data_IF_723823273955
#
_entry.id   IF_723823273955
#
_cell.length_a   1.000
_cell.length_b   1.000
_cell.length_c   1.000
_cell.angle_alpha   90.00
_cell.angle_beta   90.00
_cell.angle_gamma   90.00
#
_symmetry.space_group_name_H-M   'P 1'
#
loop_
_entity.id
_entity.type
_entity.pdbx_description
1 polymer ?
#
# COMPACT_ATOMS: atom_id res chain seq x y z
N UNK A 1 -0.79 13.19 -22.98
CA UNK A 1 0.09 11.97 -23.67
C UNK A 1 -0.65 11.03 -23.31
N UNK A 2 -0.85 9.62 -23.94
CA UNK A 2 -1.46 8.55 -23.55
C UNK A 2 -0.18 8.02 -22.59
N UNK A 3 -0.61 7.08 -21.40
CA UNK A 3 0.46 6.81 -20.19
C UNK A 3 1.22 5.49 -21.10
N UNK A 4 2.05 4.37 -19.90
CA UNK A 4 2.42 3.33 -20.53
C UNK A 4 1.56 2.12 -20.69
N UNK A 5 0.08 1.92 -19.46
CA UNK A 5 -0.57 1.46 -19.51
C UNK A 5 -1.33 1.17 -20.91
N UNK A 6 -1.74 2.72 -21.31
CA UNK A 6 -2.49 2.91 -22.90
C UNK A 6 -1.95 2.31 -23.74
N UNK A 7 -0.43 2.19 -24.20
CA UNK A 7 0.91 2.29 -25.15
C UNK A 7 1.04 1.08 -25.02
N UNK A 8 1.56 0.52 -24.03
CA UNK A 8 1.92 -0.73 -23.16
C UNK A 8 3.67 -0.69 -23.71
N UNK A 9 3.96 0.62 -23.65
CA UNK A 9 5.48 0.96 -24.03
C UNK A 9 5.99 1.16 -22.63
N UNK A 10 6.27 1.09 -21.80
CA UNK A 10 7.32 0.62 -20.19
C UNK A 10 8.81 0.94 -20.45
N UNK A 11 9.08 2.48 -19.73
CA UNK A 11 10.33 2.51 -19.96
C UNK A 11 10.89 2.08 -19.19
N UNK A 12 12.37 1.68 -19.48
CA UNK A 12 13.04 0.71 -18.88
C UNK A 12 14.72 1.85 -18.55
N UNK A 13 14.35 2.52 -17.17
CA UNK A 13 15.50 3.06 -17.17
C UNK A 13 16.87 2.89 -16.76
N UNK A 14 17.18 2.04 -16.24
CA UNK A 14 18.49 0.89 -16.36
C UNK A 14 19.25 0.80 -17.99
N UNK A 15 18.23 0.34 -18.66
CA UNK A 15 18.68 0.32 -20.01
C UNK A 15 18.83 1.32 -21.08
N UNK A 16 18.21 2.71 -20.58
CA UNK A 16 18.82 4.27 -20.72
C UNK A 16 19.95 4.36 -20.13
N UNK A 17 20.39 4.30 -19.10
CA UNK A 17 21.59 4.43 -18.76
C UNK A 17 22.80 3.13 -19.24
N UNK A 18 22.54 2.07 -20.44
CA UNK A 18 23.19 1.21 -20.36
C UNK A 18 23.84 0.22 -19.92
N UNK A 19 22.94 -0.20 -19.12
CA UNK A 19 23.36 -1.58 -18.39
C UNK A 19 22.50 -2.81 -19.70
N UNK A 20 22.88 -3.81 -19.64
CA UNK A 20 21.83 -4.86 -20.45
C UNK A 20 21.14 -5.35 -19.87
N UNK A 21 20.09 -5.80 -20.45
CA UNK A 21 19.09 -7.05 -19.74
C UNK A 21 19.54 -8.12 -18.71
N UNK A 22 20.51 -8.78 -19.40
CA UNK A 22 21.03 -9.89 -18.63
C UNK A 22 21.60 -9.00 -17.10
N UNK A 23 22.42 -7.51 -17.25
CA UNK A 23 23.03 -7.29 -15.82
C UNK A 23 21.77 -6.60 -15.08
N UNK A 24 20.83 -6.31 -15.93
CA UNK A 24 19.45 -5.74 -14.93
C UNK A 24 18.74 -7.01 -14.31
N UNK A 25 18.41 -7.97 -14.84
CA UNK A 25 17.88 -9.34 -14.81
C UNK A 25 18.42 -9.46 -13.52
N UNK A 26 19.89 -9.97 -13.49
CA UNK A 26 21.13 -10.34 -12.97
C UNK A 26 21.08 -9.75 -11.40
N UNK A 27 20.96 -8.44 -11.50
CA UNK A 27 20.98 -7.69 -10.14
C UNK A 27 19.84 -7.82 -9.50
N UNK A 28 18.30 -7.57 -10.36
CA UNK A 28 17.00 -7.83 -9.69
C UNK A 28 16.93 -9.19 -8.88
N UNK A 29 17.23 -10.28 -9.18
CA UNK A 29 17.56 -11.46 -8.87
C UNK A 29 18.48 -11.35 -7.57
N UNK A 30 19.56 -10.80 -7.83
CA UNK A 30 20.66 -11.10 -6.52
C UNK A 30 20.23 -10.43 -5.79
N UNK A 31 19.08 -8.60 -5.67
CA UNK A 31 19.34 -8.30 -5.06
C UNK A 31 17.63 -8.89 -4.09
N UNK A 32 16.76 -9.56 -4.78
CA UNK A 32 15.69 -10.52 -4.35
C UNK A 32 16.31 -11.41 -3.19
N UNK A 33 17.47 -12.25 -3.85
CA UNK A 33 18.23 -13.40 -2.66
C UNK A 33 18.96 -12.88 -1.37
N UNK A 34 18.94 -11.52 -1.70
CA UNK A 34 19.86 -10.86 -0.17
C UNK A 34 18.81 -10.49 0.69
N UNK A 35 17.42 -9.89 0.10
CA UNK A 35 16.50 -9.45 0.90
C UNK A 35 16.18 -10.64 1.35
N UNK A 36 15.26 -11.48 0.79
CA UNK A 36 14.85 -12.87 1.47
C UNK A 36 15.37 -13.62 1.49
N UNK A 37 16.37 -14.09 1.54
CA UNK A 37 17.36 -15.34 1.59
C UNK A 37 18.60 -15.33 1.94
N UNK A 38 19.15 -14.09 2.01
CA UNK A 38 20.43 -13.66 2.45
C UNK A 38 20.93 -13.73 3.99
N UNK A 39 22.04 -12.78 4.70
CA UNK A 39 22.29 -13.54 5.70
C UNK A 39 21.14 -12.73 6.79
N UNK A 40 21.38 -13.18 8.41
CA UNK A 40 20.12 -12.37 9.26
C UNK A 40 20.60 -10.89 9.44
N UNK A 41 21.61 -10.12 8.72
CA UNK A 41 22.31 -8.93 8.72
C UNK A 41 21.91 -8.26 7.69
N UNK A 42 21.34 -9.14 6.76
CA UNK A 42 21.39 -8.85 4.84
C UNK A 42 19.28 -8.97 4.70
N UNK A 43 18.74 -9.83 5.40
CA UNK A 43 17.49 -10.23 4.72
C UNK A 43 16.34 -9.16 5.99
N UNK A 44 15.29 -8.88 5.27
CA UNK A 44 14.09 -8.28 5.92
C UNK A 44 12.63 -10.00 5.77
N UNK A 45 12.97 -10.33 5.05
CA UNK A 45 12.04 -11.55 5.19
C UNK A 45 13.04 -12.63 6.37
N UNK A 46 11.59 -13.46 6.95
CA UNK A 46 11.97 -14.26 8.16
C UNK A 46 10.80 -15.25 7.95
N UNK A 47 10.78 -16.48 8.17
CA UNK A 47 9.85 -18.02 8.03
C UNK A 47 9.66 -17.78 9.51
N UNK A 48 8.15 -18.09 9.15
CA UNK A 48 7.64 -17.72 10.44
C UNK A 48 6.27 -19.64 10.37
N UNK A 49 6.91 -20.42 11.41
CA UNK A 49 6.28 -21.65 11.34
C UNK A 49 6.71 -22.38 9.90
N UNK A 50 5.53 -23.37 9.66
CA UNK A 50 5.82 -24.01 8.41
C UNK A 50 5.57 -23.42 7.03
N UNK A 51 4.55 -22.56 7.19
CA UNK A 51 3.91 -21.94 6.25
C UNK A 51 3.31 -20.71 6.12
N UNK A 52 4.29 -19.78 6.76
CA UNK A 52 4.15 -18.58 6.98
C UNK A 52 5.29 -17.47 7.02
N UNK A 53 5.66 -16.32 6.82
CA UNK A 53 6.90 -15.47 6.89
C UNK A 53 6.39 -14.07 7.14
N UNK A 54 7.20 -13.02 7.53
CA UNK A 54 6.92 -12.13 7.60
C UNK A 54 8.14 -11.33 7.10
N UNK A 55 7.96 -9.55 6.94
CA UNK A 55 8.77 -8.46 6.15
C UNK A 55 9.00 -7.82 7.92
N UNK A 56 10.56 -7.46 8.32
CA UNK A 56 10.94 -7.27 9.32
C UNK A 56 11.38 -5.60 8.89
N UNK A 57 10.63 -4.53 10.19
CA UNK A 57 10.85 -3.20 9.95
C UNK A 57 11.88 -3.57 11.11
N UNK A 58 13.36 -3.72 10.58
CA UNK A 58 14.77 -3.36 11.27
C UNK A 58 15.18 -2.26 12.20
N UNK A 59 14.58 -1.02 12.13
CA UNK A 59 14.47 0.07 12.77
C UNK A 59 13.89 0.28 14.06
N UNK A 60 12.43 -0.91 14.08
CA UNK A 60 11.77 -0.74 15.33
C UNK A 60 11.62 -2.00 15.82
N UNK A 61 11.96 -3.22 14.80
CA UNK A 61 11.79 -4.61 15.59
C UNK A 61 10.66 -4.85 15.05
N UNK A 62 9.53 -4.28 14.50
CA UNK A 62 8.37 -5.11 14.48
C UNK A 62 8.03 -5.15 12.89
N UNK A 63 7.12 -6.21 12.57
CA UNK A 63 6.35 -6.37 11.43
C UNK A 63 4.87 -5.02 11.42
N UNK A 64 5.07 -4.05 9.75
CA UNK A 64 4.26 -3.65 9.06
C UNK A 64 3.64 -3.15 8.46
N UNK A 65 2.44 -2.98 8.19
CA UNK A 65 1.74 -3.25 7.00
C UNK A 65 2.41 -2.93 5.51
N UNK A 66 3.29 -1.89 5.79
CA UNK A 66 3.75 -1.05 4.60
C UNK A 66 4.89 -2.49 4.07
N UNK A 67 5.62 -3.05 4.81
CA UNK A 67 7.00 -3.66 4.48
C UNK A 67 6.26 -4.97 4.16
N UNK A 68 5.02 -5.97 4.94
CA UNK A 68 4.35 -6.85 4.76
C UNK A 68 3.93 -6.58 2.70
N UNK A 69 3.05 -5.47 2.42
CA UNK A 69 2.43 -5.58 1.77
C UNK A 69 3.30 -4.91 0.59
N UNK A 70 4.40 -4.57 0.62
CA UNK A 70 6.14 -4.56 -0.50
C UNK A 70 6.49 -5.21 -0.73
N UNK A 71 6.77 -6.34 0.42
CA UNK A 71 7.23 -7.80 0.63
C UNK A 71 6.12 -8.26 -1.04
N UNK A 72 4.85 -8.44 -0.45
CA UNK A 72 3.95 -8.88 -1.26
C UNK A 72 4.10 -8.31 -2.85
N UNK A 73 4.10 -7.58 -2.76
CA UNK A 73 4.30 -6.48 -4.18
C UNK A 73 5.69 -6.76 -5.49
N UNK A 74 6.54 -7.15 -4.41
CA UNK A 74 8.05 -7.53 -4.41
C UNK A 74 7.65 -8.92 -5.41
N UNK A 75 7.73 -9.64 -4.44
CA UNK A 75 7.04 -11.15 -4.69
C UNK A 75 6.32 -11.59 -5.73
N UNK A 76 4.76 -10.40 -5.90
CA UNK A 76 4.42 -10.96 -7.31
C UNK A 76 4.67 -10.44 -8.55
N UNK A 77 5.95 -9.33 -8.64
CA UNK A 77 6.07 -8.68 -9.49
C UNK A 77 7.12 -9.80 -10.31
N UNK A 78 7.95 -10.56 -9.32
CA UNK A 78 9.21 -11.65 -9.58
C UNK A 78 9.06 -13.20 -9.69
N UNK A 79 7.37 -13.51 -9.45
CA UNK A 79 7.03 -14.95 -9.99
C UNK A 79 7.39 -15.80 -8.42
N UNK A 80 7.45 -15.21 -7.37
CA UNK A 80 7.63 -15.54 -6.09
C UNK A 80 6.51 -16.15 -4.96
N UNK A 81 5.73 -17.12 -5.84
CA UNK A 81 4.33 -17.51 -5.09
C UNK A 81 4.80 -18.01 -3.52
N UNK A 82 5.52 -18.56 -3.27
CA UNK A 82 5.61 -19.22 -1.98
C UNK A 82 5.61 -18.39 -1.13
N UNK A 83 6.48 -17.43 -1.17
CA UNK A 83 6.89 -16.53 -0.45
C UNK A 83 5.74 -15.09 -0.23
N UNK A 84 5.00 -15.05 -1.37
CA UNK A 84 3.92 -14.42 -1.42
C UNK A 84 2.67 -14.91 -0.24
N UNK A 85 2.56 -16.20 -0.48
CA UNK A 85 1.56 -16.95 0.10
C UNK A 85 1.96 -16.73 1.85
N UNK A 86 2.92 -16.81 1.91
CA UNK A 86 3.82 -17.00 3.44
C UNK A 86 3.00 -15.41 3.99
N UNK A 87 3.97 -14.88 3.66
CA UNK A 87 3.30 -13.12 4.13
C UNK A 87 2.06 -12.55 4.25
N UNK A 88 1.24 -13.33 3.00
CA UNK A 88 -0.79 -13.16 3.39
C UNK A 88 -0.73 -14.09 4.08
N UNK A 89 -0.41 -14.83 4.22
CA UNK A 89 -1.03 -15.92 5.09
C UNK A 89 -0.52 -15.12 6.81
N UNK A 90 0.63 -14.29 6.92
CA UNK A 90 0.41 -14.05 8.24
C UNK A 90 -0.03 -12.85 8.65
N UNK A 91 -0.01 -11.92 7.41
CA UNK A 91 -1.28 -10.88 7.55
C UNK A 91 -2.23 -10.93 7.74
N UNK A 92 -3.10 -12.18 7.11
CA UNK A 92 -4.42 -12.37 7.42
C UNK A 92 -4.35 -13.42 8.97
N UNK A 93 -3.60 -13.78 9.55
CA UNK A 93 -3.35 -15.05 10.56
C UNK A 93 -3.57 -13.93 11.98
N UNK A 94 -2.73 -12.39 11.84
CA UNK A 94 -2.12 -11.80 12.95
C UNK A 94 -2.77 -10.19 12.60
N UNK A 95 -2.32 -10.10 11.87
CA UNK A 95 -2.87 -8.34 11.47
C UNK A 95 -4.21 -8.13 11.29
N UNK A 96 -5.35 -9.43 11.01
CA UNK A 96 -6.15 -8.97 10.41
C UNK A 96 -7.22 -9.03 11.35
N UNK A 97 -7.75 -7.92 11.40
CA UNK A 97 -8.83 -7.25 12.96
C UNK A 97 -10.19 -7.89 12.43
N UNK A 98 -10.60 -8.81 13.18
CA UNK A 98 -12.22 -9.34 13.08
C UNK A 98 -13.22 -9.06 14.17
N UNK A 99 -12.25 -8.11 15.03
CA UNK A 99 -13.79 -7.79 15.90
C UNK A 99 -13.35 -6.10 16.17
N UNK A 100 -14.05 -5.18 17.09
CA UNK A 100 -13.93 -3.93 17.54
C UNK A 100 -14.07 -3.14 16.62
N UNK A 101 -13.28 -1.73 16.72
CA UNK A 101 -13.57 -0.61 15.97
C UNK A 101 -12.80 -0.87 13.98
N UNK A 102 -11.60 -1.45 14.47
CA UNK A 102 -10.56 -2.16 13.15
C UNK A 102 -11.36 -3.07 12.32
N UNK A 103 -12.79 -3.63 12.71
CA UNK A 103 -13.25 -4.80 11.92
C UNK A 103 -12.83 -4.98 10.64
N UNK A 104 -12.18 -5.60 10.01
CA UNK A 104 -12.34 -6.15 8.54
C UNK A 104 -11.10 -5.12 8.22
N UNK A 105 -10.19 -3.97 8.92
CA UNK A 105 -8.71 -3.84 8.41
C UNK A 105 -7.91 -4.53 8.99
N UNK A 106 -6.46 -4.36 9.00
CA UNK A 106 -5.81 -4.74 9.30
C UNK A 106 -4.49 -3.79 10.32
N UNK A 107 -4.03 -4.41 11.53
CA UNK A 107 -3.56 -3.74 12.26
C UNK A 107 -2.10 -2.81 11.63
N UNK A 108 -1.72 -1.78 11.93
CA UNK A 108 -0.91 -1.66 11.18
C UNK A 108 0.29 -2.19 11.85
N UNK A 109 0.75 -2.30 12.89
CA UNK A 109 1.88 -3.26 13.47
C UNK A 109 1.54 -4.18 14.33
N UNK A 110 2.56 -4.91 14.24
CA UNK A 110 2.74 -6.21 15.17
C UNK A 110 3.95 -6.57 15.15
N UNK A 111 4.20 -7.00 16.88
CA UNK A 111 5.28 -7.51 16.76
C UNK A 111 5.82 -8.93 16.56
N UNK A 112 7.00 -9.20 16.25
CA UNK A 112 7.51 -10.41 15.62
C UNK A 112 6.86 -11.41 15.70
N UNK A 113 6.20 -11.90 17.08
CA UNK A 113 5.41 -13.06 17.39
C UNK A 113 4.21 -12.94 16.76
N UNK A 114 3.72 -11.86 16.10
CA UNK A 114 2.09 -11.16 15.78
C UNK A 114 1.55 -10.80 17.20
N UNK A 115 2.10 -10.18 18.15
CA UNK A 115 1.16 -9.83 18.60
C UNK A 115 0.86 -8.50 18.14
N UNK A 116 -0.51 -8.17 18.40
CA UNK A 116 -0.24 -6.29 17.74
C UNK A 116 0.51 -5.56 18.35
N UNK A 117 0.75 -4.34 17.63
CA UNK A 117 1.03 -3.45 18.93
C UNK A 117 0.33 -2.04 18.79
N UNK A 118 -0.35 -1.90 17.20
CA UNK A 118 -1.50 -0.93 17.41
C UNK A 118 -3.12 -1.54 17.21
N UNK A 119 -4.59 -1.03 17.44
CA UNK A 119 -5.66 -1.31 17.34
C UNK A 119 -6.53 -0.73 16.05
N UNK A 120 -5.58 -0.04 14.97
CA UNK A 120 -5.99 0.78 13.68
C UNK A 120 -5.02 0.10 12.76
N UNK A 121 -5.75 0.58 11.52
CA UNK A 121 -4.85 0.68 10.08
C UNK A 121 -4.20 1.53 9.97
N UNK A 122 -3.45 1.20 8.81
CA UNK A 122 -3.24 2.56 8.06
C UNK A 122 -3.14 2.03 6.38
N UNK A 123 -3.60 3.24 5.55
CA UNK A 123 -4.27 2.88 4.39
C UNK A 123 -3.69 2.51 3.44
N UNK A 124 -2.39 2.84 3.44
CA UNK A 124 -1.17 2.95 2.28
C UNK A 124 -1.02 0.99 2.62
N UNK A 125 -1.06 0.31 3.86
CA UNK A 125 -1.41 -1.17 3.42
C UNK A 125 -1.76 -1.66 3.11
N UNK A 126 -3.46 -1.38 3.35
CA UNK A 126 -4.84 -1.75 2.37
C UNK A 126 -4.31 -1.66 1.09
N UNK A 127 -4.29 -0.48 0.80
CA UNK A 127 -3.61 0.05 -0.84
C UNK A 127 -2.81 -1.39 -1.37
N UNK A 128 -2.02 -1.51 -0.77
CA UNK A 128 -0.51 -1.85 -1.23
C UNK A 128 -1.14 -3.49 -1.28
N UNK A 129 -2.01 -4.14 -0.52
CA UNK A 129 -2.30 -5.28 -0.04
C UNK A 129 -3.87 -5.74 -1.50
N UNK A 130 -4.53 -4.87 -1.25
CA UNK A 130 -5.21 -4.81 -2.47
C UNK A 130 -4.95 -5.03 -3.79
N UNK A 131 -3.93 -3.94 -4.63
CA UNK A 131 -2.84 -4.15 -5.58
C UNK A 131 -2.07 -5.41 -5.97
N UNK A 132 -1.12 -5.73 -4.56
CA UNK A 132 -0.72 -7.30 -4.69
C UNK A 132 -1.70 -8.35 -4.69
N UNK A 133 -2.56 -8.44 -3.92
CA UNK A 133 -3.74 -9.39 -4.98
C UNK A 133 -4.23 -9.40 -5.87
N UNK A 134 -4.56 -8.34 -6.18
CA UNK A 134 -4.83 -8.39 -7.59
C UNK A 134 -4.17 -9.20 -8.91
N UNK A 135 -2.71 -8.03 -8.54
CA UNK A 135 -1.94 -8.93 -9.53
C UNK A 135 -1.32 -10.37 -9.25
N UNK A 136 -1.77 -10.51 -8.17
CA UNK A 136 -1.48 -12.74 -7.38
C UNK A 136 -2.90 -13.05 -8.30
N UNK A 137 -3.94 -12.91 -8.67
CA UNK A 137 -5.10 -13.46 -8.90
C UNK A 137 -4.59 -13.51 -10.73
N UNK A 138 -4.07 -12.24 -11.24
CA UNK A 138 -3.96 -12.28 -12.63
C UNK A 138 -2.48 -13.05 -13.33
N UNK A 139 -1.55 -13.38 -12.10
CA UNK A 139 -0.17 -14.24 -12.86
C UNK A 139 -0.54 -15.80 -12.07
N UNK A 140 -1.34 -15.97 -11.17
CA UNK A 140 -1.27 -17.30 -10.42
C UNK A 140 -2.66 -17.62 -10.76
N UNK A 141 -3.76 -17.54 -10.45
CA UNK A 141 -5.10 -17.43 -10.59
C UNK A 141 -5.43 -17.25 -9.35
N UNK A 142 -7.18 -17.54 -8.97
CA UNK A 142 -7.17 -17.09 -7.34
C UNK A 142 -7.29 -18.94 -7.08
N UNK A 143 -7.21 -18.98 -5.97
CA UNK A 143 -6.99 -20.31 -4.96
C UNK A 143 -8.62 -20.51 -4.62
N UNK A 144 -8.27 -21.38 -3.34
CA UNK A 144 -9.42 -21.41 -2.08
C UNK A 144 -8.94 -20.42 -0.81
N UNK A 145 -10.13 -20.24 -0.15
CA UNK A 145 -10.09 -19.73 0.92
C UNK A 145 -9.03 -17.94 1.09
N UNK A 146 -8.11 -17.91 1.84
CA UNK A 146 -7.45 -16.76 1.50
C UNK A 146 -6.55 -16.66 0.70
N UNK A 147 -6.41 -17.37 -0.22
CA UNK A 147 -5.63 -17.52 -1.45
C UNK A 147 -6.78 -17.06 -2.63
N UNK A 148 -7.74 -17.03 -2.73
CA UNK A 148 -8.80 -16.48 -3.81
C UNK A 148 -8.33 -14.96 -3.38
N UNK A 149 -7.29 -14.39 -4.41
CA UNK A 149 -6.67 -12.80 -4.19
C UNK A 149 -7.52 -12.27 -4.50
N UNK A 150 -8.22 -12.33 -5.52
CA UNK A 150 -9.40 -11.43 -6.50
C UNK A 150 -10.69 -10.72 -5.15
N UNK A 151 -11.17 -12.29 -4.49
CA UNK A 151 -12.12 -11.96 -3.52
C UNK A 151 -11.55 -11.38 -2.29
N UNK A 152 -10.30 -11.36 -1.72
CA UNK A 152 -9.68 -11.43 -0.94
C UNK A 152 -9.17 -9.30 -0.77
N UNK A 153 -8.92 -9.15 -2.27
CA UNK A 153 -8.65 -7.85 -2.74
C UNK A 153 -9.83 -6.96 -2.76
N UNK A 154 -10.89 -7.73 -3.27
CA UNK A 154 -11.96 -6.63 -3.35
C UNK A 154 -12.73 -6.54 -1.92
N UNK A 155 -12.60 -7.40 -1.35
CA UNK A 155 -13.47 -7.30 0.30
C UNK A 155 -12.52 -6.31 0.96
N UNK A 156 -11.11 -6.24 0.70
CA UNK A 156 -10.45 -4.70 1.47
C UNK A 156 -11.00 -3.84 0.86
N UNK A 157 -11.02 -3.37 -0.51
CA UNK A 157 -11.20 -2.53 -0.95
C UNK A 157 -12.93 -1.90 -0.74
N UNK A 158 -13.79 -2.78 -0.47
CA UNK A 158 -15.16 -2.34 -0.37
C UNK A 158 -15.20 -2.07 1.11
N UNK A 159 -14.63 -2.54 2.36
CA UNK A 159 -14.36 -1.85 3.90
C UNK A 159 -13.61 -0.72 3.66
N UNK A 160 -12.88 -0.26 2.83
CA UNK A 160 -11.85 1.21 3.21
C UNK A 160 -13.33 2.03 2.58
N UNK A 161 -14.07 1.91 1.72
CA UNK A 161 -14.82 2.82 0.91
C UNK A 161 -16.17 2.75 2.03
N UNK A 162 -16.87 1.88 2.39
CA UNK A 162 -18.22 1.37 2.73
C UNK A 162 -17.97 1.62 3.96
N UNK A 163 -17.38 1.48 5.19
CA UNK A 163 -17.62 1.94 6.44
C UNK A 163 -18.14 3.47 6.86
N UNK A 164 -19.11 3.35 8.14
CA UNK A 164 -19.54 3.89 7.96
C UNK A 164 -20.85 4.31 7.51
N UNK A 165 -21.35 3.53 6.76
CA UNK A 165 -22.53 3.23 5.81
C UNK A 165 -23.73 2.37 6.77
N UNK A 166 -24.61 2.85 6.71
CA UNK A 166 -26.05 1.74 7.17
C UNK A 166 -25.56 0.41 7.18
N UNK A 167 -25.17 -0.18 8.63
CA UNK A 167 -25.05 -1.74 8.32
C UNK A 167 -23.13 -2.00 8.23
N UNK A 168 -22.55 -0.90 7.84
CA UNK A 168 -21.20 -0.75 8.08
C UNK A 168 -20.46 -0.29 9.35
N UNK A 169 -20.58 -0.36 10.13
CA UNK A 169 -19.68 0.10 11.37
C UNK A 169 -18.11 0.47 11.35
N UNK A 170 -17.91 2.03 11.62
CA UNK A 170 -16.63 1.99 11.47
C UNK A 170 -16.27 3.22 10.40
N UNK A 171 -15.32 3.33 10.31
CA UNK A 171 -15.03 5.05 9.65
C UNK A 171 -14.36 4.69 8.50
N UNK A 172 -14.40 5.27 7.31
CA UNK A 172 -14.23 4.65 5.52
C UNK A 172 -12.32 5.40 5.97
N UNK A 173 -11.91 4.76 5.12
CA UNK A 173 -10.62 5.10 4.58
C UNK A 173 -10.03 5.90 3.91
N UNK A 174 -11.70 6.27 3.20
CA UNK A 174 -11.46 7.43 1.67
C UNK A 174 -12.74 8.32 2.23
N UNK A 175 -12.46 9.85 2.79
CA UNK A 175 -13.57 10.61 2.40
C UNK A 175 -14.51 10.17 1.76
N UNK A 176 -15.80 10.28 2.42
CA UNK A 176 -16.43 10.29 1.11
C UNK A 176 -17.07 11.42 0.04
N UNK A 177 -16.76 12.69 0.62
CA UNK A 177 -17.31 13.70 -0.19
C UNK A 177 -16.13 14.38 -0.74
N UNK A 178 -14.71 14.12 -0.92
CA UNK A 178 -14.31 14.28 -1.63
C UNK A 178 -13.56 13.41 -1.89
N UNK A 179 -13.32 12.14 -1.87
CA UNK A 179 -12.70 10.86 -2.45
C UNK A 179 -11.49 10.62 -2.13
N UNK A 180 -10.61 11.78 -1.42
CA UNK A 180 -8.99 11.67 -0.88
C UNK A 180 -8.66 10.31 0.13
N UNK A 181 -7.54 10.12 0.06
CA UNK A 181 -7.21 9.00 1.21
C UNK A 181 -7.32 9.71 2.48
N UNK A 182 -7.30 9.11 3.60
CA UNK A 182 -7.34 9.86 5.31
C UNK A 182 -5.63 9.22 5.51
N UNK A 183 -5.26 10.39 6.29
CA UNK A 183 -4.34 9.54 7.14
C UNK A 183 -4.50 8.60 7.91
N UNK A 184 -5.47 8.11 8.75
CA UNK A 184 -5.92 7.18 9.08
C UNK A 184 -7.47 7.52 9.42
N UNK A 185 -8.41 6.24 9.57
CA UNK A 185 -9.77 5.98 9.96
C UNK A 185 -10.31 7.12 11.30
N UNK A 186 -11.31 7.88 10.91
CA UNK A 186 -11.49 9.24 11.81
C UNK A 186 -11.04 10.34 12.00
N UNK A 187 -9.87 10.60 11.09
CA UNK A 187 -9.15 11.56 11.08
C UNK A 187 -9.72 12.06 9.49
N UNK A 188 -9.54 13.74 9.50
CA UNK A 188 -9.91 14.25 8.51
C UNK A 188 -8.95 15.33 8.02
N UNK A 189 -7.31 14.36 7.64
CA UNK A 189 -6.60 14.81 6.93
C UNK A 189 -6.11 13.79 6.13
N UNK A 190 -5.07 13.95 5.31
CA UNK A 190 -4.40 12.83 4.40
C UNK A 190 -2.40 13.53 4.76
N UNK A 191 -1.96 11.75 4.31
CA UNK A 191 -0.67 12.27 4.26
C UNK A 191 -0.56 11.75 2.26
N UNK A 192 0.05 12.77 1.91
CA UNK A 192 0.41 13.15 0.40
C UNK A 192 1.11 11.66 -0.21
N UNK A 193 1.61 11.09 0.68
CA UNK A 193 2.21 9.84 -0.21
C UNK A 193 1.43 8.99 0.31
N UNK A 194 0.18 8.85 0.96
CA UNK A 194 -1.04 7.85 0.47
C UNK A 194 -1.51 7.68 -1.02
N UNK A 195 -1.36 9.07 -1.66
CA UNK A 195 -1.81 9.11 -2.54
C UNK A 195 -1.30 8.49 -4.36
N UNK A 196 -2.23 6.98 -4.67
CA UNK A 196 -2.05 6.54 -5.26
C UNK A 196 -2.79 5.89 -6.64
N UNK A 197 -2.88 7.13 -7.18
CA UNK A 197 -4.26 7.33 -8.30
C UNK A 197 -4.00 6.13 -9.72
N UNK A 198 -2.37 5.72 -9.75
CA UNK A 198 -2.70 4.87 -10.78
C UNK A 198 -2.83 3.27 -10.30
N UNK A 199 -3.25 2.95 -8.73
CA UNK A 199 -3.79 2.01 -8.16
C UNK A 199 -5.25 2.09 -8.68
N UNK A 200 -5.78 3.35 -8.02
CA UNK A 200 -7.30 3.44 -7.75
C UNK A 200 -7.69 3.37 -9.47
N UNK A 201 -6.95 4.45 -10.15
CA UNK A 201 -7.27 3.60 -12.03
C UNK A 201 -7.67 2.19 -12.20
N UNK A 202 -6.48 1.20 -11.86
CA UNK A 202 -6.87 -0.16 -11.72
C UNK A 202 -7.91 -0.53 -10.77
N UNK A 203 -7.71 -0.21 -9.52
CA UNK A 203 -9.19 -0.55 -8.31
C UNK A 203 -10.58 -0.49 -9.63
N UNK A 204 -10.64 1.19 -10.18
CA UNK A 204 -11.75 1.31 -10.88
C UNK A 204 -12.03 0.40 -12.20
N UNK A 205 -10.84 -0.85 -12.53
CA UNK A 205 -11.42 -1.35 -12.99
C UNK A 205 -11.83 -3.31 -12.54
N UNK A 206 -11.34 -3.23 -11.73
CA UNK A 206 -11.20 -4.75 -10.94
C UNK A 206 -12.11 -4.90 -9.32
N UNK A 207 -12.23 -3.51 -8.59
CA UNK A 207 -13.17 -3.50 -7.49
C UNK A 207 -14.65 -4.19 -8.28
N UNK A 208 -15.50 -4.16 -7.37
CA UNK A 208 -16.70 -4.63 -7.34
C UNK A 208 -17.84 -3.48 -7.73
N UNK A 209 -18.38 -3.90 -9.16
CA UNK A 209 -18.41 -3.16 -9.99
C UNK A 209 -19.43 -2.03 -9.60
N UNK A 210 -19.90 -1.91 -8.65
CA UNK A 210 -20.45 -1.19 -7.86
C UNK A 210 -19.34 0.80 -7.02
N UNK A 211 -18.51 -0.26 -6.90
CA UNK A 211 -17.08 1.07 -6.60
C UNK A 211 -16.76 1.65 -7.26
N UNK A 212 -16.21 0.73 -8.80
CA UNK A 212 -15.86 1.23 -9.57
C UNK A 212 -15.54 2.99 -9.98
N UNK A 213 -16.74 3.33 -10.05
CA UNK A 213 -17.07 4.89 -10.30
C UNK A 213 -16.68 5.72 -9.19
N UNK A 214 -16.56 5.10 -7.90
CA UNK A 214 -15.56 5.80 -6.42
C UNK A 214 -14.57 5.80 -6.61
N UNK A 215 -13.74 4.41 -7.62
CA UNK A 215 -12.28 4.31 -7.63
C UNK A 215 -11.40 5.19 -8.79
N UNK A 216 -12.97 5.82 -9.51
CA UNK A 216 -12.60 6.81 -10.96
C UNK A 216 -12.65 7.88 -10.75
N UNK A 217 -13.29 8.18 -9.87
CA UNK A 217 -13.34 9.54 -8.88
C UNK A 217 -12.43 9.77 -7.63
N UNK A 218 -11.78 8.62 -7.25
CA UNK A 218 -10.60 8.89 -6.27
C UNK A 218 -8.98 9.44 -7.09
N UNK A 219 -8.90 8.53 -8.17
CA UNK A 219 -7.81 8.56 -9.46
C UNK A 219 -7.58 9.84 -9.67
N UNK A 220 -8.75 10.63 -10.18
CA UNK A 220 -9.08 12.11 -10.23
C UNK A 220 -8.96 13.21 -9.41
N UNK A 221 -8.98 12.53 -8.13
CA UNK A 221 -9.27 13.38 -7.22
C UNK A 221 -8.01 13.50 -6.25
N UNK A 222 -7.32 12.31 -6.03
CA UNK A 222 -5.79 12.31 -5.50
C UNK A 222 -4.95 13.23 -6.42
N UNK A 223 -5.01 12.87 -8.10
CA UNK A 223 -3.98 13.89 -8.92
C UNK A 223 -3.90 15.25 -8.66
N UNK A 224 -5.35 15.88 -8.83
CA UNK A 224 -5.93 17.15 -8.18
C UNK A 224 -5.17 17.57 -7.05
N UNK A 225 -5.49 17.01 -5.81
CA UNK A 225 -4.78 16.96 -4.62
C UNK A 225 -3.14 17.12 -4.54
N UNK A 226 -2.77 16.14 -4.78
CA UNK A 226 -1.16 16.09 -5.13
C UNK A 226 -0.75 17.52 -5.89
N UNK A 227 -1.14 17.95 -6.85
CA UNK A 227 -0.79 19.45 -7.08
C UNK A 227 -1.08 19.99 -6.19
N UNK A 228 -1.79 20.47 -5.32
CA UNK A 228 -1.87 21.69 -4.75
C UNK A 228 -1.12 21.16 -3.09
N UNK A 229 -0.93 20.26 -2.98
CA UNK A 229 -0.10 19.51 -1.93
C UNK A 229 1.59 19.54 -1.70
N UNK A 230 2.35 19.86 -2.71
CA UNK A 230 3.24 20.43 -3.32
C UNK A 230 3.30 21.62 -3.29
N UNK A 231 4.70 22.47 -2.56
CA UNK A 231 5.03 23.68 -2.52
C UNK A 231 5.13 24.27 -3.87
N UNK A 232 4.37 25.47 -4.44
CA UNK A 232 4.62 25.71 -5.76
C UNK A 232 6.19 26.24 -6.51
N UNK A 233 6.77 26.81 -5.36
CA UNK A 233 8.12 26.85 -6.02
C UNK A 233 9.53 25.25 -5.83
N UNK A 234 9.05 24.65 -4.91
CA UNK A 234 10.03 23.62 -4.42
C UNK A 234 9.58 21.98 -4.95
N UNK A 235 8.27 22.17 -4.87
CA UNK A 235 7.72 20.95 -5.53
C UNK A 235 7.66 19.57 -3.53
N UNK A 236 8.36 20.26 -2.98
CA UNK A 236 8.14 19.29 -1.90
C UNK A 236 6.62 19.40 -1.04
N UNK A 237 5.95 18.60 -0.99
CA UNK A 237 5.04 18.15 0.29
C UNK A 237 5.43 18.21 1.95
N UNK A 238 4.23 18.56 2.77
CA UNK A 238 4.31 18.30 3.65
C UNK A 238 3.85 16.85 4.31
N UNK A 239 4.21 16.06 5.52
CA UNK A 239 4.08 14.97 5.46
C UNK A 239 2.84 14.79 5.81
N UNK A 240 1.97 15.83 6.49
CA UNK A 240 0.57 15.69 6.37
C UNK A 240 0.32 16.58 5.98
N UNK A 241 -1.09 16.89 5.11
CA UNK A 241 -1.84 17.95 4.97
C UNK A 241 -3.21 17.91 4.30
N UNK A 242 -3.87 18.76 4.87
CA UNK A 242 -5.50 18.73 4.78
C UNK A 242 -6.06 18.99 3.34
N UNK A 243 -6.90 18.90 3.19
CA UNK A 243 -7.49 18.71 2.02
C UNK A 243 -7.60 19.36 1.17
N UNK A 244 -7.12 21.00 1.51
CA UNK A 244 -6.71 21.84 0.35
C UNK A 244 -5.77 21.75 0.03
N UNK A 245 -4.77 21.21 1.06
CA UNK A 245 -2.97 20.95 0.25
C UNK A 245 -2.30 21.32 1.57
N UNK A 246 -2.86 22.21 2.00
CA UNK A 246 -2.30 22.72 2.86
C UNK A 246 -1.29 21.93 4.02
N UNK A 247 -0.22 22.32 4.40
CA UNK A 247 0.54 21.72 5.68
C UNK A 247 -0.57 21.55 6.94
N UNK A 248 -0.60 20.37 7.65
CA UNK A 248 -1.80 20.07 8.61
C UNK A 248 -0.72 20.85 9.66
N UNK A 249 -1.77 21.59 10.05
CA UNK A 249 -0.95 21.80 11.70
C UNK A 249 -1.49 22.17 13.14
N UNK A 250 -3.01 20.74 13.02
CA UNK A 250 -3.50 20.23 14.07
C UNK A 250 -2.92 19.45 14.89
N UNK A 251 -2.44 18.72 15.78
CA UNK A 251 -1.70 18.17 16.69
C UNK A 251 -0.09 17.72 16.61
N UNK A 252 0.20 18.99 16.32
CA UNK A 252 1.48 19.35 16.26
C UNK A 252 2.67 18.38 17.80
N UNK A 253 2.13 18.32 18.36
CA UNK A 253 2.87 17.38 19.46
C UNK A 253 2.84 15.77 19.29
N UNK A 254 1.76 15.62 18.16
CA UNK A 254 1.70 14.13 17.77
C UNK A 254 2.47 13.82 16.50
N UNK A 255 1.95 15.13 15.28
CA UNK A 255 2.48 14.75 14.18
C UNK A 255 3.15 15.68 13.44
N UNK A 256 3.59 16.22 14.30
CA UNK A 256 4.73 17.10 14.70
C UNK A 256 5.48 18.06 13.66
N UNK A 257 5.08 17.66 12.20
CA UNK A 257 5.60 18.32 10.92
C UNK A 257 4.60 19.25 10.08
N UNK A 258 5.10 20.39 9.91
CA UNK A 258 3.71 21.54 9.08
C UNK A 258 4.77 22.04 7.99
N UNK A 259 5.83 21.69 8.06
CA UNK A 259 6.38 22.39 7.18
C UNK A 259 6.58 21.54 5.45
N UNK A 260 6.78 22.38 4.47
CA UNK A 260 6.79 21.35 3.27
C UNK A 260 7.91 20.72 3.60
N UNK A 261 8.29 20.02 3.16
CA UNK A 261 9.20 18.68 3.45
C UNK A 261 8.78 17.60 2.50
N UNK A 262 10.12 17.12 2.34
CA UNK A 262 10.84 15.89 1.38
C UNK A 262 10.67 14.51 2.61
N UNK A 263 9.70 13.88 1.91
CA UNK A 263 9.80 12.34 2.68
C UNK A 263 9.85 11.05 1.77
N UNK A 264 10.68 10.24 2.10
CA UNK A 264 11.08 9.29 0.92
C UNK A 264 9.91 8.27 0.72
N UNK A 265 8.71 8.34 1.51
CA UNK A 265 7.26 7.68 1.00
C UNK A 265 6.89 8.68 -0.48
N UNK A 266 7.04 9.73 -0.34
CA UNK A 266 6.55 10.04 -2.18
C UNK A 266 7.26 9.36 -2.97
N UNK A 267 8.25 8.56 -3.12
CA UNK A 267 8.78 8.61 -3.68
C UNK A 267 7.69 7.02 -4.45
N UNK A 268 6.66 6.58 -3.66
CA UNK A 268 5.68 5.58 -3.68
C UNK A 268 4.38 6.03 -4.27
N UNK A 269 4.60 7.59 -4.53
CA UNK A 269 3.13 8.31 -4.65
C UNK A 269 3.88 8.18 -6.42
N UNK A 270 2.04 8.48 -7.26
CA UNK A 270 2.16 9.49 -9.11
C UNK A 270 2.28 10.85 -8.83
N UNK A 271 3.46 10.89 -8.58
CA UNK A 271 3.62 12.43 -8.82
C UNK A 271 3.92 12.77 -9.64
N UNK A 272 4.16 11.80 -10.83
CA UNK A 272 4.46 12.55 -12.35
C UNK A 272 2.80 13.41 -12.82
#
# INVERSE_FOLDING_TARGET
MAGAYETKQYRNVFAEYGYSEEEIEKRVQETFETIFHGSEEERFYHEAGEDMGFMEDTGNHDARTEGMSYGMMVCVQLDKKEEFDRLWKWTRTYMYMDEGPGKNYFAWSCALDGTRNADGPAPDGEEYFAMALFFASRRWGDGEGIFNYSREAKAILHECVHKGEPGHPGDPMWEPSNKLIKFVPGLDFSDPSYHLPHFYELFAEYADEEDRKFWKGAAEASRAYLHKACHPDTGLSAEYADYDGTPHSAHQEIFGRHDWYYSCLLYTSDAA
#
